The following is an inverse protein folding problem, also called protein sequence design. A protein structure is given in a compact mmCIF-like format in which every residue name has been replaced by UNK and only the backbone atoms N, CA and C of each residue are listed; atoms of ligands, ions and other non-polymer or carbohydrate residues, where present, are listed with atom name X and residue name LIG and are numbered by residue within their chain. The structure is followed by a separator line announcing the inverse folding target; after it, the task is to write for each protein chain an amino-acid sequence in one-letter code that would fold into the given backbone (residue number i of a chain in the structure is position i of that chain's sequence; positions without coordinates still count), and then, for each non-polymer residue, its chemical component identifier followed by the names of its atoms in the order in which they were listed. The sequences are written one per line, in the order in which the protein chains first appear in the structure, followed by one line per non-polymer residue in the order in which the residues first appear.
data_IF_794227051583
#
_entry.id   IF_794227051583
#
_cell.length_a   1.000
_cell.length_b   1.000
_cell.length_c   1.000
_cell.angle_alpha   90.00
_cell.angle_beta   90.00
_cell.angle_gamma   90.00
#
_symmetry.space_group_name_H-M   'P 1'
#
loop_
_entity.id
_entity.type
_entity.pdbx_description
1 polymer ?
#
# COMPACT_ATOMS: atom_id res chain seq x y z
N UNK A 1 17.68 -7.94 -15.40
CA UNK A 1 16.84 -7.11 -16.19
C UNK A 1 15.86 -6.10 -14.98
N UNK A 2 16.00 -5.04 -16.06
CA UNK A 2 14.97 -3.91 -15.39
C UNK A 2 13.58 -4.19 -15.12
N UNK A 3 12.94 -4.25 -13.88
CA UNK A 3 11.99 -4.25 -13.27
C UNK A 3 10.94 -3.40 -14.14
N UNK A 4 9.87 -4.19 -14.59
CA UNK A 4 8.72 -3.38 -15.51
C UNK A 4 7.51 -3.29 -14.27
N UNK A 5 6.97 -2.39 -14.54
CA UNK A 5 5.69 -1.86 -13.70
C UNK A 5 4.26 -2.38 -14.70
N UNK A 6 3.59 -2.80 -14.01
CA UNK A 6 1.97 -3.22 -14.78
C UNK A 6 1.41 -2.50 -14.43
N UNK A 7 1.30 -1.12 -15.10
CA UNK A 7 0.45 0.02 -15.34
C UNK A 7 -0.82 -0.25 -15.65
N UNK A 8 -1.28 -1.54 -16.21
CA UNK A 8 -2.95 -2.02 -16.79
C UNK A 8 -3.41 -2.29 -15.30
N UNK A 9 -3.11 -2.22 -13.97
CA UNK A 9 -3.16 -2.30 -13.05
C UNK A 9 -3.72 -0.74 -12.03
N UNK A 10 -3.97 0.25 -12.53
CA UNK A 10 -4.44 1.53 -12.47
C UNK A 10 -4.78 2.46 -13.50
N UNK A 11 -5.85 3.37 -13.22
CA UNK A 11 -6.59 4.21 -13.88
C UNK A 11 -5.51 5.20 -14.95
N UNK A 12 -6.00 5.51 -16.00
CA UNK A 12 -4.92 6.71 -16.21
C UNK A 12 -4.47 7.95 -15.48
N UNK A 13 -5.53 8.34 -14.82
CA UNK A 13 -6.10 8.99 -14.04
C UNK A 13 -4.67 8.75 -12.63
N UNK A 14 -5.01 7.80 -12.26
CA UNK A 14 -3.98 7.91 -10.79
C UNK A 14 -2.60 7.59 -11.63
N UNK A 15 -2.41 7.11 -12.91
CA UNK A 15 -1.00 7.05 -13.39
C UNK A 15 -0.37 8.26 -13.02
N UNK A 16 -1.19 9.53 -14.04
CA UNK A 16 -1.03 10.71 -14.03
C UNK A 16 -0.38 11.66 -12.71
N UNK A 17 -1.56 11.38 -11.85
CA UNK A 17 -1.29 11.85 -10.68
C UNK A 17 -0.09 11.13 -9.99
N UNK A 18 0.41 10.20 -9.74
CA UNK A 18 1.29 9.70 -9.10
C UNK A 18 2.69 9.88 -10.32
N UNK A 19 2.45 10.25 -11.17
CA UNK A 19 3.91 10.43 -11.87
C UNK A 19 4.10 11.92 -11.64
N UNK A 20 3.23 13.06 -11.37
CA UNK A 20 3.32 14.51 -10.77
C UNK A 20 4.02 14.95 -9.64
N UNK A 21 3.04 13.88 -8.89
CA UNK A 21 3.59 13.70 -7.12
C UNK A 21 5.07 13.39 -6.94
N UNK A 22 5.96 12.04 -7.59
CA UNK A 22 6.59 11.78 -7.60
C UNK A 22 8.08 12.52 -8.58
N UNK A 23 7.56 13.05 -9.36
CA UNK A 23 8.36 14.40 -9.79
C UNK A 23 8.51 15.82 -9.18
N UNK A 24 7.49 15.79 -8.06
CA UNK A 24 7.54 17.00 -7.36
C UNK A 24 8.65 17.19 -5.87
N UNK A 25 9.40 18.35 -6.06
CA UNK A 25 10.78 18.71 -4.66
C UNK A 25 9.36 18.26 -3.29
N UNK A 26 8.47 18.30 -3.57
CA UNK A 26 7.53 18.76 -2.43
C UNK A 26 6.89 17.13 -1.50
N UNK A 27 7.46 16.10 -2.41
CA UNK A 27 7.19 14.82 -2.24
C UNK A 27 8.30 13.64 -1.57
N UNK A 28 9.20 14.35 -2.58
CA UNK A 28 11.22 13.83 -2.33
C UNK A 28 11.20 12.86 -0.92
N UNK A 29 10.76 13.00 -0.20
CA UNK A 29 10.88 12.02 1.00
C UNK A 29 9.64 10.97 0.85
N UNK A 30 8.98 10.66 0.10
CA UNK A 30 8.00 9.96 0.20
C UNK A 30 8.09 8.50 -1.10
N UNK A 31 7.39 7.76 -0.54
CA UNK A 31 7.43 6.61 -1.35
C UNK A 31 6.36 5.89 -1.18
N UNK A 32 6.15 5.23 -2.31
CA UNK A 32 4.94 4.40 -2.95
C UNK A 32 4.88 2.87 -2.07
N UNK A 33 3.62 3.06 -1.32
CA UNK A 33 3.67 1.35 -0.42
C UNK A 33 2.30 1.35 -0.97
N UNK A 34 2.07 0.18 -0.02
CA UNK A 34 0.52 -0.64 -0.23
C UNK A 34 0.04 -1.34 -1.45
N UNK A 35 -1.24 -1.10 -1.28
CA UNK A 35 -1.84 -2.05 -2.71
C UNK A 35 -1.61 -1.59 -4.44
N UNK A 36 -1.20 -0.33 -4.15
CA UNK A 36 -0.75 0.35 -5.66
C UNK A 36 0.42 0.08 -5.70
N UNK A 37 1.59 -0.05 -4.83
CA UNK A 37 2.98 -0.20 -5.28
C UNK A 37 2.90 -1.55 -5.47
N UNK A 38 2.09 -2.56 -4.99
CA UNK A 38 2.26 -4.08 -4.73
C UNK A 38 1.64 -4.43 -6.14
N UNK A 39 0.65 -4.08 -6.16
CA UNK A 39 -0.10 -3.91 -8.18
C UNK A 39 1.19 -3.44 -8.96
N UNK A 40 1.46 -2.43 -9.03
CA UNK A 40 2.22 -2.12 -9.70
C UNK A 40 3.20 -3.38 -10.28
N UNK A 41 4.05 -3.86 -8.77
CA UNK A 41 4.79 -5.21 -9.04
C UNK A 41 4.77 -6.32 -9.52
N UNK A 42 3.29 -6.65 -9.29
CA UNK A 42 2.88 -7.81 -9.57
C UNK A 42 1.65 -8.18 -10.46
N UNK A 43 1.20 -7.14 -11.36
CA UNK A 43 -0.25 -6.89 -12.46
C UNK A 43 -1.21 -8.06 -11.95
N UNK A 44 -1.59 -8.05 -10.92
CA UNK A 44 -2.19 -9.21 -9.86
C UNK A 44 -4.25 -8.37 -10.09
N UNK A 45 -4.40 -7.69 -9.49
CA UNK A 45 -5.16 -6.79 -9.46
C UNK A 45 -5.21 -4.87 -9.66
N UNK A 46 -6.77 -4.32 -9.88
CA UNK A 46 -6.67 -3.23 -10.24
C UNK A 46 -6.31 -2.60 -8.52
N UNK A 47 -6.11 -1.21 -8.72
CA UNK A 47 -5.46 -0.16 -7.78
C UNK A 47 -6.14 1.23 -7.50
N UNK A 48 -6.82 1.66 -6.51
CA UNK A 48 -7.69 2.53 -6.91
C UNK A 48 -6.58 4.06 -5.98
N UNK A 49 -6.03 3.46 -5.34
CA UNK A 49 -5.66 4.53 -4.13
C UNK A 49 -3.93 5.28 -4.20
N UNK A 50 -3.47 6.12 -3.70
CA UNK A 50 -2.22 6.27 -3.66
C UNK A 50 -1.95 6.52 -2.07
N UNK A 51 -0.91 5.47 -2.07
CA UNK A 51 -0.24 5.62 -0.09
C UNK A 51 0.91 6.50 -0.58
N UNK A 52 1.22 7.23 -0.02
CA UNK A 52 3.10 7.47 0.06
C UNK A 52 2.98 8.02 1.91
N UNK A 53 4.15 6.99 1.83
CA UNK A 53 4.86 7.11 3.45
C UNK A 53 6.05 7.77 3.26
N UNK A 54 6.57 8.54 4.41
CA UNK A 54 7.80 8.72 4.53
C UNK A 54 8.59 8.55 6.07
N UNK A 55 9.65 7.76 6.34
CA UNK A 55 10.57 7.82 7.48
C UNK A 55 10.91 9.07 7.94
N UNK A 56 10.50 10.33 7.48
CA UNK A 56 11.33 11.69 7.48
C UNK A 56 10.60 12.02 9.21
N UNK A 57 11.45 12.59 10.24
CA UNK A 57 11.27 12.87 11.51
C UNK A 57 9.72 13.67 11.65
N UNK A 58 9.18 13.04 12.82
CA UNK A 58 7.62 13.89 13.17
C UNK A 58 7.77 15.28 13.13
N UNK A 59 6.84 16.07 12.58
CA UNK A 59 6.85 16.69 12.17
C UNK A 59 7.87 18.04 11.16
N UNK A 60 8.50 17.60 10.38
CA UNK A 60 9.63 17.87 9.82
C UNK A 60 8.65 18.01 8.72
N UNK A 61 7.75 17.25 7.87
CA UNK A 61 6.84 17.53 6.18
C UNK A 61 6.11 18.84 7.01
N UNK A 62 6.36 19.79 5.89
CA UNK A 62 5.61 20.82 5.86
C UNK A 62 4.24 20.64 5.08
N UNK A 63 2.98 20.38 5.26
CA UNK A 63 2.10 20.06 4.57
C UNK A 63 1.31 20.67 3.75
N UNK A 64 1.49 22.51 4.38
CA UNK A 64 0.95 23.81 3.65
C UNK A 64 1.29 24.17 2.59
N UNK A 65 2.70 23.35 2.48
CA UNK A 65 3.82 23.35 1.32
C UNK A 65 2.71 22.20 0.06
N UNK A 66 2.98 21.35 0.47
CA UNK A 66 2.32 20.10 -0.65
C UNK A 66 0.68 20.55 -0.43
N UNK A 67 -0.47 21.30 0.59
CA UNK A 67 -1.34 21.45 -0.05
C UNK A 67 -1.22 22.05 -0.68
N UNK A 68 -0.16 23.45 -0.92
CA UNK A 68 -0.61 24.50 -1.84
C UNK A 68 -0.22 24.23 -2.99
N UNK A 69 1.05 23.14 -3.27
CA UNK A 69 0.96 22.48 -4.62
C UNK A 69 -0.12 21.87 -5.00
N UNK A 70 -0.61 20.42 -3.88
CA UNK A 70 -1.72 20.01 -4.73
C UNK A 70 -3.43 21.12 -5.14
N UNK A 71 -3.19 22.34 -4.27
CA UNK A 71 -4.15 23.06 -4.78
C UNK A 71 -3.88 23.41 -6.17
N UNK A 72 -2.63 23.92 -6.63
CA UNK A 72 -2.56 24.53 -8.06
C UNK A 72 -2.05 23.90 -9.13
N UNK A 73 -1.81 22.47 -8.54
CA UNK A 73 -1.95 21.29 -9.70
C UNK A 73 -2.70 20.65 -10.11
N UNK A 74 -3.84 20.35 -9.11
CA UNK A 74 -5.30 20.00 -9.41
C UNK A 74 -5.91 20.54 -10.09
N UNK A 75 -7.17 20.61 -10.50
CA UNK A 75 -8.55 21.50 -10.61
C UNK A 75 -9.37 21.17 -9.55
N UNK A 76 -9.44 19.96 -9.11
CA UNK A 76 -10.19 18.75 -7.79
C UNK A 76 -9.19 18.62 -6.56
N UNK A 77 -9.19 19.06 -5.28
CA UNK A 77 -8.71 19.42 -4.31
C UNK A 77 -9.61 19.12 -2.92
N UNK A 78 -9.52 18.15 -2.42
CA UNK A 78 -11.02 18.14 -1.04
C UNK A 78 -9.48 17.44 -0.24
N UNK A 79 -9.73 18.21 1.16
CA UNK A 79 -9.32 17.53 2.31
C UNK A 79 -9.46 18.35 3.74
N UNK A 80 -9.90 18.02 4.93
CA UNK A 80 -9.93 18.26 5.98
C UNK A 80 -9.15 19.04 6.64
N UNK A 81 -9.11 20.40 6.97
CA UNK A 81 -8.40 21.34 8.20
C UNK A 81 -7.92 21.21 9.21
N UNK A 82 -8.31 19.75 9.72
CA UNK A 82 -7.25 19.27 10.87
C UNK A 82 -6.02 19.44 11.50
N UNK A 83 -5.74 19.49 12.91
CA UNK A 83 -4.14 19.33 12.50
C UNK A 83 -3.98 17.70 12.40
N UNK A 84 -2.41 18.10 11.33
CA UNK A 84 -2.02 17.18 11.39
C UNK A 84 -1.65 15.86 12.39
N UNK A 85 -2.16 14.91 12.56
CA UNK A 85 -1.81 14.00 12.94
C UNK A 85 -0.25 12.52 12.52
N UNK A 86 -0.53 11.74 12.36
CA UNK A 86 0.47 11.27 11.40
C UNK A 86 0.46 11.34 10.24
N UNK A 87 -0.82 12.07 9.33
CA UNK A 87 -0.28 12.20 8.12
C UNK A 87 -1.84 12.88 8.27
N UNK A 88 -1.84 12.95 6.22
CA UNK A 88 -3.19 13.70 5.71
C UNK A 88 -3.93 12.59 4.99
N UNK A 89 -5.08 12.89 4.68
CA UNK A 89 -5.60 12.18 3.74
C UNK A 89 -5.98 13.35 2.39
N UNK A 90 -6.26 13.09 1.59
CA UNK A 90 -6.59 13.99 0.11
C UNK A 90 -7.43 13.50 -1.23
N UNK A 91 -8.32 13.89 -1.44
CA UNK A 91 -9.13 13.78 -2.83
C UNK A 91 -8.57 14.58 -3.95
N UNK A 92 -7.81 13.76 -4.95
CA UNK A 92 -7.13 14.90 -6.13
C UNK A 92 -7.48 14.33 -7.50
N UNK A 93 -7.80 15.73 -8.19
CA UNK A 93 -8.47 14.61 -9.52
C UNK A 93 -8.79 16.08 -10.36
N UNK A 94 -9.63 15.78 -11.32
CA UNK A 94 -9.87 17.05 -11.85
C UNK A 94 -11.64 17.34 -11.57
N UNK A 95 -12.53 16.08 -10.66
CA UNK A 95 -13.67 16.89 -10.54
C UNK A 95 -14.15 15.68 -9.33
N UNK A 96 -15.27 16.18 -8.29
CA UNK A 96 -15.55 15.03 -7.05
C UNK A 96 -15.41 13.48 -7.49
N UNK A 97 -15.75 13.47 -9.10
CA UNK A 97 -16.25 11.86 -9.52
C UNK A 97 -15.27 11.24 -9.95
N UNK A 98 -14.15 12.60 -10.41
CA UNK A 98 -12.68 11.72 -10.87
C UNK A 98 -11.24 12.63 -9.84
N UNK A 99 -11.56 11.72 -8.58
CA UNK A 99 -10.59 12.04 -7.91
C UNK A 99 -10.04 11.05 -7.36
N UNK A 100 -9.05 10.68 -7.22
CA UNK A 100 -8.07 9.72 -6.07
C UNK A 100 -7.73 10.06 -5.12
N UNK A 101 -7.77 9.24 -4.61
CA UNK A 101 -7.44 9.36 -2.98
C UNK A 101 -6.03 9.32 -2.63
N UNK A 102 -5.53 9.58 -1.81
CA UNK A 102 -3.80 9.99 -1.77
C UNK A 102 -3.76 10.08 0.06
N UNK A 103 -3.34 9.15 0.58
CA UNK A 103 -2.72 9.07 1.31
C UNK A 103 -1.18 9.41 2.12
N UNK A 104 -0.80 10.43 2.47
CA UNK A 104 0.62 11.25 3.22
C UNK A 104 0.30 10.71 4.59
N UNK A 105 1.42 9.86 4.59
CA UNK A 105 1.74 9.40 6.16
C UNK A 105 3.08 9.58 6.61
N UNK A 106 3.52 9.83 7.68
CA UNK A 106 4.67 9.55 8.79
C UNK A 106 4.87 7.80 8.86
N UNK A 107 6.03 6.92 8.75
CA UNK A 107 5.57 5.70 9.24
C UNK A 107 7.00 5.24 10.23
N UNK A 108 7.55 3.80 10.49
CA UNK A 108 8.51 3.74 11.62
C UNK A 108 9.52 3.97 10.07
N UNK A 109 11.13 3.01 10.67
CA UNK A 109 11.81 3.59 9.29
C UNK A 109 11.48 2.27 8.78
N UNK A 110 11.94 1.99 7.00
CA UNK A 110 11.80 1.58 6.80
C UNK A 110 12.83 0.42 6.77
N UNK A 111 12.63 -1.06 6.40
CA UNK A 111 13.59 -1.98 6.71
C UNK A 111 14.63 -2.04 5.39
N UNK A 112 14.45 -1.78 3.81
CA UNK A 112 15.25 -1.76 2.77
C UNK A 112 15.04 -0.32 2.25
N UNK A 113 15.99 0.07 1.42
CA UNK A 113 15.96 0.70 0.50
C UNK A 113 15.26 1.43 -0.23
N UNK A 114 15.28 2.46 -0.73
CA UNK A 114 14.04 2.80 -1.98
C UNK A 114 14.70 2.02 -3.08
N UNK A 115 13.52 1.38 -3.85
CA UNK A 115 13.59 0.67 -5.32
C UNK A 115 12.63 2.28 -5.99
N UNK A 116 13.83 2.63 -7.26
CA UNK A 116 12.98 3.59 -8.06
C UNK A 116 12.79 2.64 -9.02
N UNK A 117 11.84 3.01 -9.78
CA UNK A 117 11.89 2.34 -11.09
C UNK A 117 10.70 3.38 -12.44
N UNK A 118 10.90 3.59 -13.21
CA UNK A 118 10.14 4.49 -13.87
C UNK A 118 9.95 5.90 -13.40
N UNK A 119 10.93 6.28 -12.12
CA UNK A 119 11.07 7.33 -11.83
C UNK A 119 9.97 7.42 -10.63
N UNK A 120 9.10 6.35 -10.27
CA UNK A 120 8.83 6.27 -9.28
C UNK A 120 9.14 5.87 -8.11
N UNK A 121 9.48 6.58 -6.74
CA UNK A 121 9.94 6.16 -5.80
C UNK A 121 9.01 4.68 -4.94
N UNK A 122 9.60 3.50 -4.70
CA UNK A 122 8.66 2.80 -4.04
C UNK A 122 9.19 2.25 -2.89
N UNK A 123 8.67 1.12 -1.91
CA UNK A 123 8.85 0.42 -1.08
C UNK A 123 9.48 -0.93 -1.92
N UNK A 124 10.40 -1.95 -1.06
CA UNK A 124 10.38 -3.41 -1.46
C UNK A 124 9.06 -3.92 -1.57
N UNK A 125 9.09 -5.17 -1.95
CA UNK A 125 7.85 -5.68 -1.66
C UNK A 125 8.22 -6.73 -0.44
N UNK A 126 9.01 -6.83 0.34
CA UNK A 126 9.11 -7.34 1.50
C UNK A 126 8.98 -6.51 2.89
N UNK A 127 9.39 -5.10 2.52
CA UNK A 127 8.47 -4.03 2.97
C UNK A 127 7.09 -3.90 2.86
N UNK A 128 6.10 -4.01 2.12
CA UNK A 128 4.73 -4.13 1.38
C UNK A 128 4.33 -5.23 2.60
N UNK A 129 4.97 -6.50 2.19
CA UNK A 129 4.78 -7.77 2.66
C UNK A 129 4.35 -7.67 4.79
N UNK A 130 5.72 -7.20 5.12
CA UNK A 130 5.50 -6.23 6.53
C UNK A 130 4.27 -6.01 6.94
N UNK A 131 3.77 -4.26 6.13
CA UNK A 131 3.26 -3.91 6.54
C UNK A 131 1.54 -4.31 6.15
N UNK A 132 1.28 -4.80 5.34
CA UNK A 132 -0.12 -6.14 5.01
C UNK A 132 0.00 -7.08 6.12
N UNK A 133 0.92 -7.49 6.68
CA UNK A 133 0.98 -8.38 7.77
C UNK A 133 0.72 -7.58 9.22
N UNK A 134 1.11 -6.44 9.32
CA UNK A 134 1.08 -6.01 10.13
C UNK A 134 -1.33 -5.57 10.51
N UNK A 135 -0.99 -5.14 9.12
CA UNK A 135 -2.74 -4.96 9.10
C UNK A 135 -3.52 -5.93 9.53
N UNK A 136 -3.04 -7.52 8.90
CA UNK A 136 -3.48 -8.36 8.84
C UNK A 136 -3.63 -9.22 10.94
N UNK A 137 -2.53 -8.80 11.49
CA UNK A 137 -2.43 -8.91 12.90
C UNK A 137 -3.42 -8.27 13.38
N UNK A 138 -4.01 -7.33 13.22
CA UNK A 138 -5.28 -6.61 13.73
C UNK A 138 -6.70 -6.92 13.41
N UNK A 139 -6.64 -6.14 11.74
CA UNK A 139 -7.91 -7.14 11.47
C UNK A 139 -7.58 -6.79 9.71
N UNK A 140 -7.00 -7.78 8.95
CA UNK A 140 -7.24 -8.26 7.71
C UNK A 140 -8.43 -7.82 6.91
N UNK A 141 -8.08 -7.39 5.81
CA UNK A 141 -9.23 -6.54 4.84
C UNK A 141 -9.01 -7.96 3.20
N UNK A 142 -10.01 -8.04 3.16
CA UNK A 142 -10.26 -8.73 1.73
C UNK A 142 -8.89 -8.25 0.53
N UNK A 143 -8.68 -7.45 0.35
CA UNK A 143 -7.58 -7.15 -0.40
C UNK A 143 -6.26 -7.41 -0.13
N UNK A 144 -5.87 -7.06 1.39
CA UNK A 144 -5.05 -7.62 2.31
C UNK A 144 -4.53 -8.94 2.20
N UNK A 145 -5.44 -9.87 2.35
CA UNK A 145 -5.44 -11.34 1.86
C UNK A 145 -5.24 -11.72 0.46
N UNK A 146 -5.67 -11.12 -0.33
CA UNK A 146 -5.58 -11.54 -1.57
C UNK A 146 -4.14 -10.72 -2.44
N UNK A 147 -3.57 -9.87 -1.84
CA UNK A 147 -2.31 -9.15 -2.02
C UNK A 147 -0.76 -10.76 -1.23
N UNK A 148 -1.44 -10.93 -0.32
CA UNK A 148 -0.18 -11.77 0.41
C UNK A 148 -0.49 -13.28 -0.44
N UNK A 149 -1.74 -13.63 -1.19
CA UNK A 149 -2.24 -14.85 -1.30
C UNK A 149 -0.81 -14.62 -3.23
N UNK A 150 -1.16 -13.51 -3.56
CA UNK A 150 -0.36 -13.52 -5.16
C UNK A 150 1.01 -14.16 -4.33
N UNK A 151 1.68 -13.39 -3.35
CA UNK A 151 3.44 -13.42 -3.12
C UNK A 151 3.63 -15.34 -2.65
N UNK A 152 2.34 -16.29 -2.30
CA UNK A 152 2.89 -17.41 -1.74
C UNK A 152 3.34 -18.23 -2.31
N UNK A 153 3.65 -18.11 -3.60
CA UNK A 153 4.54 -18.91 -4.04
C UNK A 153 5.77 -18.36 -4.06
N UNK A 154 6.45 -17.20 -3.77
CA UNK A 154 7.43 -16.59 -3.95
C UNK A 154 8.23 -16.61 -2.36
N UNK A 155 7.23 -16.06 -1.56
CA UNK A 155 7.81 -16.53 0.15
C UNK A 155 7.08 -17.28 0.74
N UNK A 156 7.87 -17.75 1.48
CA UNK A 156 7.37 -18.46 2.85
C UNK A 156 6.53 -18.29 3.91
N UNK A 157 5.38 -18.24 4.63
CA UNK A 157 4.81 -17.61 5.76
C UNK A 157 6.11 -17.47 6.92
N UNK A 158 7.37 -18.22 6.93
CA UNK A 158 8.19 -17.95 7.90
C UNK A 158 8.74 -16.46 7.46
N UNK A 159 9.33 -16.30 6.14
CA UNK A 159 9.91 -15.03 5.96
C UNK A 159 9.01 -13.95 5.53
N UNK A 160 7.56 -14.29 5.35
CA UNK A 160 6.40 -12.85 5.94
C UNK A 160 6.65 -12.63 7.01
N UNK A 161 6.30 -13.28 8.07
CA UNK A 161 6.61 -13.72 9.64
C UNK A 161 8.26 -12.86 10.15
N UNK A 162 8.98 -13.14 9.16
CA UNK A 162 10.75 -12.79 9.36
C UNK A 162 10.29 -11.02 8.85
N UNK A 163 10.20 -10.46 8.02
CA UNK A 163 10.14 -9.15 7.42
C UNK A 163 8.88 -8.34 8.39
N UNK A 164 7.80 -8.81 8.35
CA UNK A 164 7.49 -8.02 9.61
C UNK A 164 7.66 -8.10 10.93
N UNK A 165 8.79 -8.82 11.40
CA UNK A 165 9.76 -8.81 12.99
C UNK A 165 10.54 -8.21 12.58
N UNK A 166 10.88 -8.33 11.35
CA UNK A 166 12.21 -6.96 11.33
C UNK A 166 11.52 -5.36 11.49
N UNK A 167 10.57 -5.40 10.67
CA UNK A 167 10.26 -3.74 11.12
C UNK A 167 9.47 -3.57 12.29
N UNK A 168 8.52 -4.37 12.54
CA UNK A 168 7.65 -4.14 13.70
C UNK A 168 7.89 -5.09 14.89
N UNK A 169 9.87 -4.91 15.43
CA UNK A 169 9.93 -5.94 16.40
C UNK A 169 9.38 -5.42 17.67
N UNK A 170 8.61 -4.70 17.92
CA UNK A 170 7.91 -4.46 19.85
C UNK A 170 6.68 -4.83 19.79
N UNK A 171 6.16 -4.85 18.41
CA UNK A 171 4.90 -5.28 17.95
C UNK A 171 3.91 -6.59 17.56
N UNK A 172 5.29 -6.78 17.03
CA UNK A 172 5.12 -8.62 16.38
C UNK A 172 4.67 -9.48 17.31
N UNK A 173 3.52 -10.55 17.12
CA UNK A 173 3.06 -10.77 18.27
C UNK A 173 2.80 -12.31 16.75
N UNK A 174 3.76 -13.30 16.70
CA UNK A 174 3.23 -14.56 15.76
C UNK A 174 1.89 -15.15 15.87
N UNK A 175 1.54 -15.63 16.74
CA UNK A 175 0.61 -16.37 17.60
C UNK A 175 -0.85 -15.50 16.89
N UNK A 176 -0.79 -14.62 17.43
CA UNK A 176 -1.98 -13.64 16.45
C UNK A 176 -1.92 -13.74 15.60
N UNK A 177 -0.57 -12.80 14.82
CA UNK A 177 -0.41 -13.15 13.22
C UNK A 177 -1.50 -14.77 12.48
N UNK A 178 -1.03 -15.43 12.74
CA UNK A 178 -0.96 -16.87 12.30
C UNK A 178 -2.33 -16.94 12.66
N UNK A 179 -3.12 -16.97 13.53
CA UNK A 179 -4.66 -16.88 14.06
C UNK A 179 -5.40 -16.36 12.88
N UNK A 180 -4.75 -14.84 12.93
CA UNK A 180 -5.83 -14.00 11.81
C UNK A 180 -5.34 -14.12 10.76
N UNK A 181 -4.54 -14.70 10.28
CA UNK A 181 -4.26 -15.39 8.48
C UNK A 181 -5.20 -16.18 8.40
N UNK A 182 -5.73 -16.90 8.98
CA UNK A 182 -6.80 -17.87 8.96
C UNK A 182 -8.15 -17.39 9.51
N UNK A 183 -8.43 -16.53 9.66
CA UNK A 183 -9.91 -15.78 10.05
C UNK A 183 -10.39 -14.79 8.83
N UNK A 184 -11.14 -15.20 8.31
CA UNK A 184 -11.43 -14.00 7.04
C UNK A 184 -12.83 -13.32 7.58
N UNK A 185 -13.21 -13.70 9.05
CA UNK A 185 -15.01 -13.17 9.03
C UNK A 185 -14.90 -12.15 8.66
N UNK A 186 -14.08 -10.90 9.18
CA UNK A 186 -14.40 -9.75 8.64
C UNK A 186 -14.75 -9.21 7.44
N UNK A 187 -13.32 -10.20 6.70
CA UNK A 187 -12.69 -9.85 5.24
C UNK A 187 -14.08 -10.71 4.12
N UNK A 188 -14.83 -11.55 4.89
CA UNK A 188 -16.17 -11.75 4.37
C UNK A 188 -16.83 -10.94 3.45
N UNK A 189 -17.13 -10.13 4.44
CA UNK A 189 -18.01 -8.91 4.25
C UNK A 189 -17.41 -7.64 2.98
N UNK A 190 -16.24 -7.78 2.60
CA UNK A 190 -15.54 -6.79 2.07
C UNK A 190 -15.82 -7.10 0.55
N UNK A 191 -16.23 -5.74 -0.60
CA UNK A 191 -16.17 -6.08 -1.51
C UNK A 191 -14.71 -6.91 -2.04
N UNK A 192 -15.30 -8.24 -3.38
CA UNK A 192 -14.18 -8.29 -3.55
C UNK A 192 -13.15 -7.59 -4.53
N UNK A 193 -11.44 -7.48 -4.74
CA UNK A 193 -10.78 -6.56 -5.56
C UNK A 193 -11.10 -7.15 -6.92
N UNK A 194 -10.83 -6.23 -8.02
CA UNK A 194 -11.20 -6.24 -9.28
C UNK A 194 -9.52 -6.69 -9.54
N UNK A 195 -9.77 -8.40 -9.70
CA UNK A 195 -8.63 -9.23 -10.01
C UNK A 195 -8.52 -9.41 -11.55
N UNK A 196 -6.68 -8.91 -12.01
CA UNK A 196 -6.00 -9.87 -13.04
C UNK A 196 -6.04 -11.38 -13.50
N UNK A 197 -6.38 -11.85 -12.65
CA UNK A 197 -5.70 -12.84 -12.35
C UNK A 197 -6.39 -14.50 -12.44
N UNK A 198 -7.61 -14.14 -12.53
CA UNK A 198 -8.94 -15.43 -12.37
C UNK A 198 -9.09 -15.99 -10.96
N UNK A 199 -8.79 -15.11 -10.06
CA UNK A 199 -8.93 -15.79 -8.62
C UNK A 199 -9.89 -16.06 -7.86
N UNK A 200 -10.57 -16.38 -6.94
CA UNK A 200 -11.57 -16.28 -6.67
C UNK A 200 -11.75 -16.50 -4.98
N UNK A 201 -12.29 -15.73 -4.34
CA UNK A 201 -12.11 -15.37 -2.61
C UNK A 201 -11.76 -16.82 -1.55
N UNK A 202 -12.79 -17.63 -2.79
CA UNK A 202 -13.03 -19.29 -1.68
C UNK A 202 -12.00 -20.29 -1.94
N UNK A 203 -11.29 -19.98 -3.01
CA UNK A 203 -9.92 -20.30 -3.02
C UNK A 203 -8.66 -19.70 -2.14
N UNK A 204 -8.43 -18.41 -2.67
CA UNK A 204 -7.90 -17.78 -1.84
C UNK A 204 -7.86 -18.15 -0.24
N UNK A 205 -8.68 -18.30 0.30
CA UNK A 205 -9.30 -19.04 1.90
C UNK A 205 -8.87 -20.36 2.18
N UNK A 206 -8.66 -21.33 1.27
CA UNK A 206 -8.27 -22.40 1.24
C UNK A 206 -6.91 -22.57 0.86
N UNK A 207 -6.34 -21.96 0.14
CA UNK A 207 -4.60 -21.83 0.27
C UNK A 207 -3.85 -20.95 0.79
N UNK A 208 -4.30 -20.02 1.46
CA UNK A 208 -4.03 -19.05 2.73
C UNK A 208 -3.83 -20.13 3.95
N UNK A 209 -4.60 -21.24 4.25
CA UNK A 209 -4.99 -22.07 5.08
C UNK A 209 -4.10 -23.07 5.21
N UNK A 210 -3.41 -23.54 3.55
CA UNK A 210 -2.76 -24.67 3.80
C UNK A 210 -1.74 -23.99 3.58
N UNK A 211 -1.31 -22.64 3.24
CA UNK A 211 0.02 -22.10 3.06
C UNK A 211 0.93 -21.68 4.75
N UNK A 212 -0.53 -21.59 5.50
CA UNK A 212 0.33 -21.24 6.88
C UNK A 212 0.72 -22.72 7.97
N UNK A 213 0.45 -23.54 7.07
CA UNK A 213 0.82 -24.86 7.70
C UNK A 213 2.27 -25.42 7.15
N UNK A 214 2.25 -24.90 6.57
CA UNK A 214 4.12 -24.95 5.79
C UNK A 214 4.91 -24.49 6.51
#
# INVERSE_FOLDING_TARGET
MKQKLHYNTVTPLLKSILGKLMGADEFGQFRLVGGTALSLYCGHRMSVDIDLFTEAEYGTINFNVIENYLTKQFSYTDFNNLPVGMGKSYFIGNDSQNAIKLDLYYTEPFIDDIVEVDAIRMATIEEIIAMKIDVIQRTGRKKDYWDLHELKDQYTIKDMLGFHLKRYPYTHNQELILNNFIDFEEANDDFDPVCLRNKYWEFIKLDLIEFVKR
#
